data_IF_710307669642
#
_entry.id   IF_710307669642
#
_cell.length_a   1.000
_cell.length_b   1.000
_cell.length_c   1.000
_cell.angle_alpha   90.00
_cell.angle_beta   90.00
_cell.angle_gamma   90.00
#
_symmetry.space_group_name_H-M   'P 1'
#
loop_
_entity.id
_entity.type
_entity.pdbx_description
1 polymer ?
#
# COMPACT_ATOMS: atom_id res chain seq x y z
N UNK A 1 -26.77 38.04 45.27
CA UNK A 1 -25.18 37.60 45.38
C UNK A 1 -25.62 36.26 44.46
N UNK A 2 -25.98 35.31 45.34
CA UNK A 2 -26.18 33.85 45.20
C UNK A 2 -27.34 33.61 43.37
N UNK A 3 -27.98 34.42 43.06
CA UNK A 3 -28.57 34.06 42.15
C UNK A 3 -27.72 34.60 40.59
N UNK A 4 -27.13 36.51 41.20
CA UNK A 4 -26.26 36.61 39.88
C UNK A 4 -25.21 35.52 39.77
N UNK A 5 -24.55 34.71 40.95
CA UNK A 5 -23.55 33.52 40.49
C UNK A 5 -24.38 32.43 39.78
N UNK A 6 -25.42 32.06 39.95
CA UNK A 6 -26.10 31.18 39.64
C UNK A 6 -26.05 31.16 38.00
N UNK A 7 -26.66 32.56 37.61
CA UNK A 7 -26.85 33.16 36.11
C UNK A 7 -25.88 33.22 35.20
N UNK A 8 -24.54 33.47 36.30
CA UNK A 8 -23.45 33.69 34.90
C UNK A 8 -23.00 32.36 35.24
N UNK A 9 -23.32 31.22 36.26
CA UNK A 9 -22.79 30.15 35.69
C UNK A 9 -23.30 29.11 34.58
N UNK A 10 -24.89 29.12 34.58
CA UNK A 10 -25.58 28.50 33.71
C UNK A 10 -24.99 29.65 32.28
N UNK A 11 -25.30 30.70 32.02
CA UNK A 11 -24.63 31.42 30.60
C UNK A 11 -22.80 31.05 30.36
N UNK A 12 -21.84 30.70 31.29
CA UNK A 12 -20.85 29.93 31.20
C UNK A 12 -20.95 28.57 30.49
N UNK A 13 -21.91 27.82 31.17
CA UNK A 13 -22.09 26.95 30.82
C UNK A 13 -22.51 26.55 29.02
N UNK A 14 -23.38 27.13 29.12
CA UNK A 14 -24.30 27.57 27.30
C UNK A 14 -23.03 27.68 26.20
N UNK A 15 -21.86 29.07 26.67
CA UNK A 15 -20.92 29.66 26.40
C UNK A 15 -19.88 28.47 26.11
N UNK A 16 -19.54 27.49 26.92
CA UNK A 16 -18.46 26.13 26.70
C UNK A 16 -19.29 25.35 25.60
N UNK A 17 -20.47 24.93 25.69
CA UNK A 17 -21.31 24.01 25.08
C UNK A 17 -21.15 24.73 23.44
N UNK A 18 -21.97 25.89 23.65
CA UNK A 18 -22.12 26.41 22.06
C UNK A 18 -20.38 26.58 21.31
N UNK A 19 -19.22 26.52 22.00
CA UNK A 19 -17.63 26.55 21.32
C UNK A 19 -17.77 24.97 21.14
N UNK A 20 -17.65 24.47 22.06
CA UNK A 20 -17.84 22.97 21.62
C UNK A 20 -18.56 22.18 20.66
N UNK A 21 -19.74 22.49 20.35
CA UNK A 21 -20.59 22.00 19.11
C UNK A 21 -19.87 23.25 17.77
N UNK A 22 -19.40 23.90 18.25
CA UNK A 22 -19.16 24.76 16.92
C UNK A 22 -17.63 24.67 16.44
N UNK A 23 -16.47 23.50 17.50
CA UNK A 23 -15.18 23.23 17.12
C UNK A 23 -15.69 21.73 16.39
N UNK A 24 -17.05 20.85 17.46
CA UNK A 24 -16.92 19.60 16.48
C UNK A 24 -17.43 19.58 15.23
N UNK A 25 -18.23 20.37 14.90
CA UNK A 25 -19.14 20.73 13.50
C UNK A 25 -17.97 21.14 12.29
N UNK A 26 -16.91 22.16 12.72
CA UNK A 26 -15.91 22.03 11.75
C UNK A 26 -14.94 21.05 11.52
N UNK A 27 -14.67 20.26 12.34
CA UNK A 27 -13.81 19.00 12.43
C UNK A 27 -14.89 17.96 12.36
N UNK A 28 -16.14 17.73 11.85
CA UNK A 28 -16.80 16.94 10.98
C UNK A 28 -16.62 17.36 9.54
N UNK A 29 -17.13 18.73 9.30
CA UNK A 29 -16.58 19.79 7.68
C UNK A 29 -15.37 19.08 7.38
N UNK A 30 -14.36 19.19 7.77
CA UNK A 30 -12.77 18.78 7.71
C UNK A 30 -13.27 17.89 7.17
N UNK A 31 -13.35 16.55 8.04
CA UNK A 31 -13.50 15.36 8.02
C UNK A 31 -14.35 15.01 6.59
N UNK A 32 -15.55 15.16 6.07
CA UNK A 32 -16.26 15.63 4.91
C UNK A 32 -15.23 15.92 3.99
N UNK A 33 -14.58 16.70 4.20
CA UNK A 33 -13.68 17.23 2.91
C UNK A 33 -12.19 16.22 3.06
N UNK A 34 -11.94 16.19 3.61
CA UNK A 34 -10.87 14.96 3.38
C UNK A 34 -11.45 13.51 3.17
N UNK A 35 -12.12 13.13 3.64
CA UNK A 35 -13.13 11.79 3.55
C UNK A 35 -13.72 11.55 2.95
N UNK A 36 -14.73 12.52 1.58
CA UNK A 36 -16.04 12.29 0.74
C UNK A 36 -16.92 12.21 1.33
N UNK A 37 -17.84 12.90 0.62
CA UNK A 37 -19.10 13.16 1.48
C UNK A 37 -19.99 12.25 2.04
N UNK A 38 -20.33 12.36 3.26
CA UNK A 38 -21.43 11.55 3.70
C UNK A 38 -22.76 12.25 3.75
N UNK A 39 -23.22 11.37 2.59
CA UNK A 39 -24.98 12.21 2.57
C UNK A 39 -24.96 11.70 4.00
N UNK A 40 -25.17 12.21 4.82
CA UNK A 40 -26.22 11.90 5.68
C UNK A 40 -25.76 10.96 7.43
N UNK A 41 -26.50 10.84 7.95
CA UNK A 41 -26.29 9.75 9.05
C UNK A 41 -25.94 8.88 8.44
N UNK A 42 -25.52 8.03 7.10
CA UNK A 42 -26.08 7.13 6.25
C UNK A 42 -24.23 6.52 5.96
N UNK A 43 -24.42 5.75 6.37
CA UNK A 43 -22.46 4.73 6.18
C UNK A 43 -22.23 4.48 4.37
N UNK A 44 -21.90 5.60 3.62
CA UNK A 44 -21.75 5.53 2.93
C UNK A 44 -20.87 6.43 1.74
N UNK A 45 -19.89 5.23 0.96
CA UNK A 45 -18.00 5.99 0.53
C UNK A 45 -17.33 6.93 1.24
N UNK A 46 -16.33 6.50 2.35
CA UNK A 46 -15.39 7.13 2.22
C UNK A 46 -14.47 6.84 1.45
N UNK A 47 -14.03 8.13 0.71
CA UNK A 47 -12.49 7.95 -0.09
C UNK A 47 -11.78 6.87 0.51
N UNK A 48 -10.95 7.11 1.69
CA UNK A 48 -10.43 6.02 2.40
C UNK A 48 -10.87 4.43 2.20
N UNK A 49 -12.11 3.79 2.53
CA UNK A 49 -12.54 3.13 1.96
C UNK A 49 -12.15 2.46 0.75
N UNK A 50 -12.68 3.50 -0.29
CA UNK A 50 -12.20 3.10 -1.62
C UNK A 50 -10.85 3.03 -1.78
N UNK A 51 -9.63 3.66 -1.27
CA UNK A 51 -8.44 3.55 -1.35
C UNK A 51 -7.99 2.07 -0.94
N UNK A 52 -8.37 2.07 0.48
CA UNK A 52 -8.13 0.59 0.89
C UNK A 52 -8.58 -0.08 0.46
N UNK A 53 -10.12 -0.68 -0.07
CA UNK A 53 -10.18 -1.67 -0.84
C UNK A 53 -9.00 -1.67 -2.33
N UNK A 54 -9.34 -0.53 -3.33
CA UNK A 54 -8.24 -0.83 -4.15
C UNK A 54 -7.03 -1.34 -3.78
N UNK A 55 -6.49 -0.59 -2.93
CA UNK A 55 -4.84 -1.57 -2.46
C UNK A 55 -4.80 -2.78 -2.05
N UNK A 56 -6.62 -3.25 -1.40
CA UNK A 56 -6.16 -4.75 -1.17
C UNK A 56 -6.65 -5.59 -2.29
N UNK A 57 -7.20 -5.28 -3.10
CA UNK A 57 -7.35 -5.65 -4.70
C UNK A 57 -5.95 -5.89 -5.26
N UNK A 58 -5.11 -4.81 -5.29
CA UNK A 58 -3.84 -4.80 -5.75
C UNK A 58 -3.15 -5.98 -5.56
N UNK A 59 -2.61 -5.71 -3.87
CA UNK A 59 -1.78 -7.02 -3.23
C UNK A 59 -2.52 -7.95 -3.12
N UNK A 60 -4.11 -8.45 -3.40
CA UNK A 60 -4.30 -10.01 -3.58
C UNK A 60 -4.07 -10.32 -4.97
N UNK A 61 -3.98 -9.65 -6.10
CA UNK A 61 -3.89 -9.78 -7.59
C UNK A 61 -2.36 -9.88 -7.79
N UNK A 62 -1.39 -9.21 -7.00
CA UNK A 62 0.36 -9.12 -6.90
C UNK A 62 1.11 -10.21 -6.07
N UNK A 63 0.53 -10.58 -5.33
CA UNK A 63 0.62 -11.34 -4.36
C UNK A 63 1.59 -12.69 -4.78
N UNK A 64 1.07 -13.25 -5.87
CA UNK A 64 2.27 -14.14 -6.51
C UNK A 64 3.05 -13.64 -7.52
N UNK A 65 3.13 -12.71 -7.78
CA UNK A 65 4.49 -11.68 -8.08
C UNK A 65 6.11 -12.11 -7.46
N UNK A 66 5.86 -12.33 -6.47
CA UNK A 66 7.25 -12.55 -5.30
C UNK A 66 7.64 -13.79 -5.61
N UNK A 67 7.04 -14.72 -5.27
CA UNK A 67 7.38 -16.38 -5.63
C UNK A 67 7.65 -16.44 -7.27
N UNK A 68 7.13 -16.44 -8.42
CA UNK A 68 6.96 -15.89 -9.53
C UNK A 68 8.29 -15.68 -9.75
N UNK A 69 8.87 -14.26 -9.78
CA UNK A 69 9.84 -13.30 -9.69
C UNK A 69 11.35 -14.50 -9.46
N UNK A 70 11.32 -14.75 -8.13
CA UNK A 70 11.96 -16.07 -7.02
C UNK A 70 12.50 -17.34 -8.01
N UNK A 71 11.52 -17.84 -8.93
CA UNK A 71 11.01 -19.03 -9.40
C UNK A 71 11.94 -18.81 -10.77
N UNK A 72 11.71 -17.27 -11.43
CA UNK A 72 12.25 -17.35 -12.88
C UNK A 72 13.19 -16.72 -12.81
N UNK A 73 14.14 -16.28 -11.49
CA UNK A 73 15.57 -15.67 -11.38
C UNK A 73 16.11 -17.28 -11.41
N UNK A 74 15.59 -18.24 -10.39
CA UNK A 74 16.22 -19.24 -10.74
C UNK A 74 16.48 -20.27 -11.66
N UNK A 75 15.37 -19.92 -12.54
CA UNK A 75 15.31 -21.37 -13.55
C UNK A 75 16.33 -20.51 -14.74
N UNK A 76 16.81 -18.85 -14.82
CA UNK A 76 17.16 -18.13 -15.95
C UNK A 76 18.53 -18.57 -15.39
N UNK A 77 19.14 -18.33 -14.08
CA UNK A 77 20.00 -18.98 -13.22
C UNK A 77 20.66 -20.27 -14.01
N UNK A 78 19.92 -21.58 -13.75
CA UNK A 78 20.47 -22.59 -14.15
C UNK A 78 20.38 -22.63 -15.48
N UNK A 79 19.62 -22.17 -16.33
CA UNK A 79 19.93 -22.05 -18.20
C UNK A 79 20.91 -21.30 -18.40
N UNK A 80 21.75 -20.50 -17.56
CA UNK A 80 22.99 -19.61 -17.79
C UNK A 80 24.05 -20.67 -17.24
N UNK A 81 23.89 -21.36 -16.50
CA UNK A 81 25.09 -22.23 -15.97
C UNK A 81 24.65 -23.41 -17.10
N UNK A 82 23.89 -24.03 -17.49
CA UNK A 82 23.85 -25.16 -18.29
C UNK A 82 24.64 -25.01 -20.21
N UNK A 83 24.24 -23.02 -20.06
CA UNK A 83 24.88 -22.87 -21.08
C UNK A 83 26.67 -22.78 -21.16
N UNK A 84 26.75 -22.34 -20.20
CA UNK A 84 28.33 -21.62 -19.84
C UNK A 84 28.96 -23.71 -19.62
N UNK A 85 28.11 -24.35 -19.54
CA UNK A 85 28.98 -25.91 -19.68
C UNK A 85 28.48 -26.26 -20.48
N UNK A 86 27.74 -26.19 -21.68
CA UNK A 86 27.64 -26.27 -22.85
C UNK A 86 29.05 -25.34 -24.07
N UNK A 87 29.31 -24.15 -23.75
CA UNK A 87 30.37 -23.84 -23.94
C UNK A 87 31.68 -24.05 -23.66
N UNK A 88 32.14 -24.57 -22.29
CA UNK A 88 33.20 -24.92 -21.73
C UNK A 88 33.45 -26.71 -22.67
N UNK A 89 32.25 -27.38 -22.63
CA UNK A 89 32.49 -28.97 -23.78
C UNK A 89 32.64 -28.39 -25.32
N UNK A 90 32.06 -27.57 -25.95
CA UNK A 90 32.70 -26.84 -27.31
C UNK A 90 33.66 -26.66 -27.05
N UNK A 91 34.37 -25.86 -26.35
CA UNK A 91 35.66 -25.46 -26.49
C UNK A 91 36.47 -26.83 -26.08
N UNK A 92 36.62 -27.82 -25.50
CA UNK A 92 37.56 -28.75 -24.98
C UNK A 92 37.39 -29.86 -26.42
N UNK A 93 36.25 -29.90 -27.41
CA UNK A 93 35.97 -30.47 -28.20
C UNK A 93 36.13 -29.89 -29.57
N UNK A 94 36.55 -28.76 -29.26
CA UNK A 94 37.84 -28.01 -30.52
C UNK A 94 39.37 -28.54 -30.45
N UNK A 95 39.77 -28.05 -29.02
CA UNK A 95 41.13 -28.24 -29.05
C UNK A 95 41.01 -29.70 -29.13
N UNK A 96 40.56 -30.85 -28.33
CA UNK A 96 41.00 -32.16 -28.80
C UNK A 96 40.78 -32.70 -30.10
N UNK A 97 40.06 -31.56 -31.44
CA UNK A 97 40.26 -31.97 -32.41
C UNK A 97 41.36 -31.38 -33.53
N UNK A 98 41.52 -30.01 -33.04
CA UNK A 98 42.88 -29.53 -32.96
C UNK A 98 44.24 -29.94 -32.90
N UNK A 99 44.27 -30.90 -31.92
CA UNK A 99 45.43 -31.66 -31.60
C UNK A 99 45.20 -32.68 -32.62
N UNK A 100 44.17 -33.82 -33.05
CA UNK A 100 44.43 -34.53 -33.57
C UNK A 100 44.64 -34.52 -34.92
N UNK A 101 45.04 -33.06 -35.88
CA UNK A 101 44.85 -32.82 -36.78
C UNK A 101 46.29 -32.00 -37.58
N UNK A 102 46.92 -32.36 -36.15
CA UNK A 102 48.55 -31.66 -35.82
C UNK A 102 49.55 -33.03 -35.96
N UNK A 103 48.78 -33.95 -35.30
CA UNK A 103 49.65 -35.56 -35.42
C UNK A 103 49.23 -36.22 -37.09
#
# INVERSE_FOLDING_TARGET
>A
MIIALMVATVIAVLALVAVLVTFLARIIKALESIGGEPIGYTWRSSYLGKIAFGVRAIETQTGHLGPEVTQLNAGLTAAGEGLRSIDGHLVRTIDAVGRQSES
#
